data_IF_203584731676
#
_entry.id   IF_203584731676
#
_cell.length_a   1.000
_cell.length_b   1.000
_cell.length_c   1.000
_cell.angle_alpha   90.00
_cell.angle_beta   90.00
_cell.angle_gamma   90.00
#
_symmetry.space_group_name_H-M   'P 1'
#
loop_
_entity.id
_entity.type
_entity.pdbx_description
1 polymer ?
#
# COMPACT_ATOMS: atom_id res chain seq x y z
N UNK A 1 69.83 -37.38 5.62
CA UNK A 1 68.09 -37.73 6.26
C UNK A 1 67.43 -36.85 6.95
N UNK A 2 66.79 -36.00 6.50
CA UNK A 2 65.15 -35.93 6.85
C UNK A 2 64.85 -34.75 7.42
N UNK A 3 64.80 -33.63 7.00
CA UNK A 3 63.55 -32.86 6.59
C UNK A 3 62.55 -32.27 7.75
N UNK A 4 62.41 -30.90 7.81
CA UNK A 4 61.40 -29.99 8.32
C UNK A 4 59.76 -30.68 8.21
N UNK A 5 59.16 -30.25 9.16
CA UNK A 5 58.26 -28.78 8.99
C UNK A 5 57.81 -28.35 10.54
N UNK A 6 57.87 -26.88 10.22
CA UNK A 6 56.83 -25.60 11.10
C UNK A 6 55.44 -26.02 11.44
N UNK A 7 55.08 -26.04 12.47
CA UNK A 7 53.30 -25.97 12.60
C UNK A 7 53.05 -24.33 12.61
N UNK A 8 52.16 -24.54 11.13
CA UNK A 8 51.12 -23.88 10.68
C UNK A 8 50.11 -23.37 11.54
N UNK A 9 49.51 -21.85 11.84
CA UNK A 9 48.38 -21.53 12.23
C UNK A 9 47.02 -21.73 11.53
N UNK A 10 46.55 -22.92 13.17
CA UNK A 10 45.11 -22.70 12.34
C UNK A 10 44.06 -21.46 13.30
N UNK A 11 44.17 -20.26 12.86
CA UNK A 11 43.44 -19.44 13.70
C UNK A 11 41.92 -19.82 13.32
N UNK A 12 41.11 -20.28 14.00
CA UNK A 12 39.70 -20.54 14.21
C UNK A 12 38.84 -19.28 13.81
N UNK A 13 38.49 -20.14 12.55
CA UNK A 13 36.99 -18.96 12.39
C UNK A 13 36.21 -18.41 13.08
N UNK A 14 36.35 -17.33 14.00
CA UNK A 14 35.60 -16.97 15.06
C UNK A 14 34.15 -17.14 14.07
N UNK A 15 32.84 -17.40 14.57
CA UNK A 15 31.26 -17.47 14.03
C UNK A 15 31.03 -16.08 14.35
N UNK A 16 31.14 -15.15 13.74
CA UNK A 16 30.36 -13.76 13.93
C UNK A 16 28.96 -14.01 15.02
N UNK A 17 28.79 -13.11 15.82
CA UNK A 17 28.16 -13.17 16.82
C UNK A 17 26.34 -13.16 16.32
N UNK A 18 25.19 -13.72 16.98
CA UNK A 18 23.96 -13.09 15.67
C UNK A 18 23.78 -11.67 16.02
N UNK A 19 24.23 -10.68 16.95
CA UNK A 19 24.29 -9.25 17.10
C UNK A 19 24.78 -8.98 15.81
N UNK A 20 25.97 -9.24 15.60
CA UNK A 20 26.50 -8.80 14.53
C UNK A 20 25.91 -9.00 12.64
N UNK A 21 25.22 -10.49 13.02
CA UNK A 21 24.61 -10.84 11.35
C UNK A 21 23.15 -10.11 11.73
N UNK A 22 22.48 -9.72 12.37
CA UNK A 22 21.41 -8.70 12.42
C UNK A 22 21.80 -7.81 11.88
N UNK A 23 22.97 -6.98 12.53
CA UNK A 23 23.25 -5.42 12.31
C UNK A 23 23.68 -5.48 10.65
N UNK A 24 24.13 -7.09 9.85
CA UNK A 24 24.85 -6.51 8.82
C UNK A 24 23.36 -6.88 7.78
N UNK A 25 22.39 -7.26 8.15
CA UNK A 25 20.74 -7.54 7.06
C UNK A 25 20.49 -5.98 7.64
N UNK A 26 20.23 -5.45 8.68
CA UNK A 26 19.76 -3.91 8.65
C UNK A 26 20.70 -2.82 7.63
N UNK A 27 21.51 -2.77 7.81
CA UNK A 27 22.70 -1.71 6.81
C UNK A 27 22.18 -2.38 5.35
N UNK A 28 22.37 -3.78 5.24
CA UNK A 28 21.94 -4.00 3.88
C UNK A 28 20.40 -3.36 3.01
N UNK A 29 19.31 -3.22 4.14
CA UNK A 29 18.07 -2.89 4.15
C UNK A 29 18.33 -1.26 3.99
N UNK A 30 18.99 -0.81 4.60
CA UNK A 30 18.91 0.60 4.78
C UNK A 30 19.46 1.36 3.17
N UNK A 31 20.65 0.52 2.64
CA UNK A 31 21.45 1.17 1.66
C UNK A 31 20.20 0.56 0.19
N UNK A 32 19.33 -0.26 0.67
CA UNK A 32 18.24 -0.37 -0.16
C UNK A 32 17.26 0.98 -0.48
N UNK A 33 16.75 0.74 1.11
CA UNK A 33 15.70 1.84 1.28
C UNK A 33 16.52 3.33 0.66
N UNK A 34 17.97 3.79 1.11
CA UNK A 34 18.52 4.72 0.50
C UNK A 34 18.40 4.98 -0.86
N UNK A 35 17.98 4.07 -1.51
CA UNK A 35 18.19 4.15 -2.97
C UNK A 35 16.47 4.61 -3.81
N UNK A 36 15.70 4.40 -2.71
CA UNK A 36 14.41 4.20 -3.07
C UNK A 36 13.78 5.37 -3.55
N UNK A 37 12.86 6.06 -5.12
CA UNK A 37 12.67 7.06 -5.48
C UNK A 37 13.88 7.87 -6.11
N UNK A 38 15.12 6.78 -6.45
CA UNK A 38 16.02 7.39 -7.40
C UNK A 38 16.08 6.65 -8.43
N UNK A 39 15.74 7.21 -9.13
CA UNK A 39 15.46 6.36 -10.68
C UNK A 39 17.30 6.44 -11.28
N UNK A 40 17.72 7.88 -11.15
CA UNK A 40 19.36 8.30 -11.78
C UNK A 40 20.33 7.37 -10.67
N UNK A 41 19.68 6.60 -9.47
CA UNK A 41 20.40 6.31 -8.66
C UNK A 41 21.89 7.09 -7.81
N UNK A 42 22.70 6.72 -6.99
CA UNK A 42 23.21 7.26 -5.80
C UNK A 42 24.61 7.02 -6.17
N UNK A 43 25.81 8.04 -5.92
CA UNK A 43 27.13 7.77 -5.87
C UNK A 43 27.05 6.53 -3.81
N UNK A 44 28.13 5.96 -4.47
CA UNK A 44 28.43 5.46 -2.92
C UNK A 44 28.80 6.40 -1.50
N UNK A 45 28.72 7.59 -1.72
CA UNK A 45 28.98 8.88 -1.30
C UNK A 45 28.37 9.58 -0.15
N UNK A 46 27.33 9.41 -1.08
CA UNK A 46 25.32 9.76 -0.88
C UNK A 46 24.81 9.08 -0.29
N UNK A 47 24.78 7.43 -1.00
CA UNK A 47 24.75 6.78 0.20
C UNK A 47 25.25 6.60 1.21
N UNK A 48 26.42 6.33 1.90
CA UNK A 48 27.39 6.60 2.84
C UNK A 48 26.42 7.65 4.09
N UNK A 49 26.36 9.14 3.20
CA UNK A 49 26.09 9.98 4.17
C UNK A 49 24.59 9.76 4.61
N UNK A 50 23.86 9.36 3.45
CA UNK A 50 22.32 8.94 3.96
C UNK A 50 22.37 7.90 4.82
N UNK A 51 23.15 7.02 5.19
CA UNK A 51 22.76 5.52 5.75
C UNK A 51 23.68 5.85 7.24
N UNK A 52 24.60 7.11 7.27
CA UNK A 52 25.77 7.07 7.94
C UNK A 52 26.57 6.39 8.59
N UNK A 53 26.90 5.48 7.59
CA UNK A 53 28.18 4.47 7.18
C UNK A 53 29.54 4.83 6.74
N UNK A 54 30.37 4.73 6.96
CA UNK A 54 31.52 4.80 6.49
C UNK A 54 31.51 4.34 4.80
N UNK A 55 31.63 5.27 3.65
CA UNK A 55 31.59 4.89 2.60
C UNK A 55 32.44 3.13 1.87
N UNK A 56 33.79 3.03 2.72
CA UNK A 56 34.18 1.93 2.35
C UNK A 56 33.34 0.41 2.93
N UNK A 57 32.33 0.07 3.63
CA UNK A 57 31.23 -0.16 4.64
C UNK A 57 29.91 -0.08 3.34
N UNK A 58 29.93 0.94 3.13
CA UNK A 58 28.77 1.34 1.89
C UNK A 58 28.89 0.40 0.81
N UNK A 59 30.31 0.09 0.13
CA UNK A 59 31.02 -0.09 -0.81
C UNK A 59 30.89 -1.74 -0.89
N UNK A 60 31.08 -2.05 0.24
CA UNK A 60 30.91 -3.97 0.91
C UNK A 60 29.89 -4.32 0.32
N UNK A 61 28.74 -3.74 1.40
CA UNK A 61 27.28 -3.94 1.47
C UNK A 61 26.81 -3.93 -0.23
N UNK A 62 26.87 -2.43 -0.68
CA UNK A 62 26.76 -2.54 -2.62
C UNK A 62 27.20 -4.06 -3.14
N UNK A 63 28.39 -3.84 -3.55
CA UNK A 63 28.90 -5.04 -3.83
C UNK A 63 28.28 -6.61 -3.15
N UNK A 64 28.04 -7.13 -2.54
CA UNK A 64 27.53 -8.21 -2.09
C UNK A 64 25.83 -8.27 -2.66
N UNK A 65 24.98 -6.85 -2.20
CA UNK A 65 24.04 -6.91 -2.76
C UNK A 65 24.06 -6.62 -4.47
N UNK A 66 24.84 -6.22 -5.01
CA UNK A 66 25.12 -6.79 -6.70
C UNK A 66 25.34 -7.93 -6.98
N UNK A 67 26.08 -8.78 -6.27
CA UNK A 67 26.18 -10.38 -6.62
C UNK A 67 24.91 -10.87 -6.76
N UNK A 68 23.81 -10.32 -5.87
CA UNK A 68 22.77 -11.43 -5.64
C UNK A 68 21.72 -9.95 -6.95
N UNK A 69 22.20 -9.20 -7.20
CA UNK A 69 21.26 -8.56 -8.67
C UNK A 69 20.16 -7.28 -8.06
N UNK A 70 20.03 -7.29 -6.29
CA UNK A 70 19.36 -6.02 -5.45
C UNK A 70 19.72 -5.00 -6.28
N UNK A 71 21.21 -4.71 -6.33
CA UNK A 71 21.39 -3.27 -6.82
C UNK A 71 22.38 -3.71 -8.31
N UNK A 72 22.15 -2.85 -9.11
CA UNK A 72 22.87 -2.52 -10.60
C UNK A 72 23.46 -1.15 -10.85
N UNK A 73 24.26 -0.67 -11.58
CA UNK A 73 24.96 0.39 -11.68
C UNK A 73 24.13 1.17 -12.26
N UNK A 74 24.26 2.63 -11.89
CA UNK A 74 22.94 3.79 -12.53
C UNK A 74 23.33 3.56 -14.27
N UNK A 75 24.72 4.18 -14.03
CA UNK A 75 25.43 4.52 -15.55
C UNK A 75 27.19 3.59 -15.43
N UNK A 76 27.03 3.35 -16.83
CA UNK A 76 28.28 2.88 -16.99
C UNK A 76 29.73 3.71 -16.16
N UNK A 77 29.69 4.71 -15.97
CA UNK A 77 30.72 5.83 -15.04
C UNK A 77 31.25 5.54 -13.93
N UNK A 78 29.37 5.54 -13.03
CA UNK A 78 29.09 5.72 -11.83
C UNK A 78 28.00 5.77 -11.32
N UNK A 79 27.45 5.42 -9.89
CA UNK A 79 26.13 5.58 -9.40
C UNK A 79 25.71 3.63 -9.17
N UNK A 80 24.77 3.97 -8.23
CA UNK A 80 24.43 2.75 -7.45
C UNK A 80 22.61 2.83 -8.00
N UNK A 81 22.01 1.78 -8.03
CA UNK A 81 20.01 1.99 -8.71
C UNK A 81 19.72 0.78 -8.20
N UNK A 82 18.49 0.19 -7.96
CA UNK A 82 17.93 -0.66 -7.77
C UNK A 82 17.77 -1.70 -8.56
N UNK A 83 18.03 -2.81 -8.50
CA UNK A 83 18.26 -3.72 -9.67
C UNK A 83 16.79 -4.65 -9.40
N UNK A 84 17.31 -6.12 -10.44
CA UNK A 84 15.70 -6.55 -10.78
C UNK A 84 15.12 -7.36 -9.88
N UNK A 85 16.45 -7.94 -9.19
CA UNK A 85 16.49 -8.96 -8.00
C UNK A 85 14.73 -8.48 -7.39
N UNK A 86 14.55 -7.66 -7.15
CA UNK A 86 13.40 -6.75 -6.09
C UNK A 86 12.17 -7.17 -6.98
N UNK A 87 12.23 -6.94 -8.40
CA UNK A 87 11.18 -6.94 -9.43
C UNK A 87 10.38 -8.27 -9.46
N UNK A 88 11.83 -9.47 -8.87
CA UNK A 88 11.07 -10.91 -9.09
C UNK A 88 10.33 -11.14 -7.48
N UNK A 89 11.08 -10.49 -6.40
CA UNK A 89 10.81 -11.01 -5.17
C UNK A 89 9.56 -10.38 -5.17
N UNK A 90 9.23 -8.84 -5.42
CA UNK A 90 7.66 -8.35 -5.41
C UNK A 90 6.79 -8.94 -6.10
N UNK A 91 6.84 -9.45 -7.07
CA UNK A 91 5.95 -10.31 -8.27
C UNK A 91 5.16 -11.71 -7.34
N UNK A 92 6.48 -12.46 -6.58
CA UNK A 92 6.18 -13.32 -5.47
C UNK A 92 5.43 -12.50 -4.42
N UNK A 93 5.60 -11.88 -3.92
CA UNK A 93 4.80 -10.56 -2.70
C UNK A 93 3.81 -10.55 -3.46
N UNK A 94 3.51 -10.05 -4.62
CA UNK A 94 2.24 -9.50 -4.89
C UNK A 94 0.95 -10.54 -4.61
N UNK A 95 1.37 -12.26 -4.74
CA UNK A 95 0.67 -13.09 -4.25
C UNK A 95 -0.04 -12.98 -3.43
N UNK A 96 0.85 -12.34 -2.40
CA UNK A 96 0.59 -12.43 -1.05
C UNK A 96 -0.50 -11.41 -0.44
N UNK A 97 -1.12 -10.33 -1.30
CA UNK A 97 -1.75 -8.82 -1.08
C UNK A 97 -3.24 -9.72 -1.12
N UNK A 98 -3.61 -10.24 -1.88
CA UNK A 98 -5.21 -10.91 -1.87
C UNK A 98 -5.33 -12.42 -0.83
N UNK A 99 -4.38 -12.98 -0.53
CA UNK A 99 -4.20 -14.38 0.71
C UNK A 99 -4.14 -13.00 1.72
N UNK A 100 -3.65 -11.58 2.02
CA UNK A 100 -4.00 -11.15 3.78
C UNK A 100 -5.41 -10.20 3.40
N UNK A 101 -5.92 -9.31 2.49
CA UNK A 101 -6.44 -8.55 2.23
C UNK A 101 -8.22 -9.73 2.57
N UNK A 102 -8.51 -11.09 1.48
CA UNK A 102 -9.22 -11.83 1.75
C UNK A 102 -9.76 -11.99 2.79
N UNK A 103 -9.00 -12.95 3.79
CA UNK A 103 -9.83 -13.13 4.98
C UNK A 103 -9.91 -12.30 5.42
N UNK A 104 -9.39 -11.11 5.60
CA UNK A 104 -9.99 -9.35 6.45
C UNK A 104 -11.35 -9.56 5.94
N UNK A 105 -11.18 -9.29 4.81
CA UNK A 105 -12.85 -8.95 4.08
C UNK A 105 -13.93 -9.97 4.38
N UNK A 106 -13.35 -11.34 4.57
CA UNK A 106 -14.50 -12.26 5.30
C UNK A 106 -15.43 -12.12 6.82
N UNK A 107 -14.23 -11.46 7.10
CA UNK A 107 -14.10 -11.71 8.85
C UNK A 107 -15.32 -9.77 8.60
N UNK A 108 -14.97 -9.20 7.96
CA UNK A 108 -16.13 -8.04 7.98
C UNK A 108 -17.21 -8.11 7.16
N UNK A 109 -17.07 -9.38 6.32
CA UNK A 109 -18.46 -9.06 5.87
C UNK A 109 -19.38 -9.86 6.98
N UNK A 110 -19.04 -11.15 7.40
CA UNK A 110 -19.59 -11.49 8.68
C UNK A 110 -20.03 -11.16 9.85
N UNK A 111 -19.29 -10.09 10.04
CA UNK A 111 -19.63 -9.41 11.51
C UNK A 111 -20.50 -8.27 10.70
N UNK A 112 -20.19 -7.35 9.62
CA UNK A 112 -21.67 -6.68 9.40
C UNK A 112 -22.73 -7.35 8.89
N UNK A 113 -22.62 -8.22 8.32
CA UNK A 113 -23.53 -9.16 7.42
C UNK A 113 -23.78 -8.61 5.94
N UNK A 114 -23.02 -7.56 5.88
CA UNK A 114 -23.28 -6.74 4.34
C UNK A 114 -21.69 -7.66 3.11
N UNK A 115 -22.34 -7.18 2.17
CA UNK A 115 -21.04 -6.95 1.09
C UNK A 115 -19.86 -6.56 1.25
N UNK A 116 -18.88 -6.78 1.37
CA UNK A 116 -17.28 -6.09 1.35
C UNK A 116 -16.74 -6.51 0.01
N UNK A 117 -16.20 -5.20 -0.23
CA UNK A 117 -15.92 -4.82 -1.94
C UNK A 117 -14.44 -4.30 -1.81
N UNK A 118 -13.42 -4.81 -2.33
CA UNK A 118 -12.05 -3.97 -2.87
C UNK A 118 -11.78 -3.94 -4.30
N UNK A 119 -11.43 -2.18 -4.33
CA UNK A 119 -11.16 -1.66 -5.20
C UNK A 119 -10.01 -1.18 -5.34
N UNK A 120 -9.64 -0.82 -6.29
CA UNK A 120 -7.91 0.20 -6.78
C UNK A 120 -8.20 1.23 -7.55
N UNK A 121 -7.77 2.60 -7.57
CA UNK A 121 -7.80 3.36 -8.24
C UNK A 121 -6.79 3.45 -9.94
N UNK A 122 -7.77 4.04 -10.55
CA UNK A 122 -7.19 3.45 -12.19
C UNK A 122 -7.80 4.28 -12.96
N UNK A 123 -6.73 5.75 -13.24
CA UNK A 123 -6.76 6.50 -13.60
C UNK A 123 -7.74 7.58 -13.03
N UNK A 124 -8.90 7.54 -13.39
CA UNK A 124 -9.99 8.89 -13.00
C UNK A 124 -11.35 7.96 -12.35
N UNK A 125 -11.20 6.58 -11.98
CA UNK A 125 -12.25 5.55 -11.30
C UNK A 125 -11.85 4.63 -10.47
N UNK A 126 -12.73 4.12 -9.11
CA UNK A 126 -12.36 3.38 -8.74
C UNK A 126 -12.66 1.67 -9.07
N UNK A 127 -11.80 1.14 -9.95
CA UNK A 127 -12.56 -0.13 -10.12
C UNK A 127 -12.06 -1.62 -9.37
N UNK A 128 -13.08 -2.50 -9.47
CA UNK A 128 -13.41 -3.46 -8.26
C UNK A 128 -12.61 -4.46 -8.51
N UNK A 129 -12.01 -5.21 -7.90
CA UNK A 129 -10.98 -6.42 -8.18
C UNK A 129 -11.26 -7.60 -6.93
N UNK A 130 -12.26 -7.26 -5.94
CA UNK A 130 -12.86 -8.52 -5.14
C UNK A 130 -13.67 -8.22 -4.52
N UNK A 131 -14.44 -9.33 -4.11
CA UNK A 131 -15.81 -8.92 -3.24
C UNK A 131 -16.22 -10.61 -2.88
N UNK A 132 -16.50 -10.17 -1.43
CA UNK A 132 -17.00 -10.88 -0.34
C UNK A 132 -18.57 -10.67 -0.35
N UNK A 133 -19.66 -11.46 -0.71
CA UNK A 133 -20.82 -11.19 -0.59
C UNK A 133 -21.92 -11.23 0.93
N UNK A 134 -22.82 -10.35 1.05
CA UNK A 134 -23.14 -10.34 2.18
C UNK A 134 -24.21 -11.34 2.27
N UNK A 135 -24.47 -11.78 3.45
CA UNK A 135 -25.52 -13.05 3.08
C UNK A 135 -26.89 -12.01 3.51
N UNK A 136 -27.50 -11.00 3.00
CA UNK A 136 -29.00 -10.92 3.45
C UNK A 136 -29.16 -10.65 1.29
N UNK A 137 -30.88 -11.23 1.94
CA UNK A 137 -31.26 -11.13 0.60
C UNK A 137 -31.11 -10.22 -0.33
N UNK A 138 -32.02 -8.90 0.37
CA UNK A 138 -31.42 -7.52 -0.43
C UNK A 138 -30.35 -7.03 0.46
N UNK A 139 -29.55 -6.94 -0.80
CA UNK A 139 -27.91 -6.23 -0.38
C UNK A 139 -27.50 -5.64 -1.68
N UNK A 140 -26.78 -4.67 -1.41
CA UNK A 140 -26.14 -4.02 -2.57
C UNK A 140 -24.91 -4.80 -2.86
N UNK A 141 -24.50 -4.77 -4.45
CA UNK A 141 -23.26 -5.53 -4.98
C UNK A 141 -22.99 -4.46 -6.01
N UNK A 142 -21.53 -4.69 -5.97
CA UNK A 142 -20.54 -3.84 -7.41
C UNK A 142 -20.09 -5.10 -8.15
N UNK A 143 -20.25 -5.58 -9.45
CA UNK A 143 -19.73 -6.69 -10.12
C UNK A 143 -17.82 -6.49 -10.00
N UNK A 144 -17.35 -7.18 -10.05
CA UNK A 144 -15.81 -7.44 -9.89
C UNK A 144 -15.30 -7.03 -11.51
N UNK A 145 -14.54 -5.97 -11.61
CA UNK A 145 -14.50 -5.51 -13.21
C UNK A 145 -14.87 -4.22 -12.92
N UNK A 146 -16.21 -3.97 -12.86
CA UNK A 146 -16.84 -2.43 -12.73
C UNK A 146 -16.01 -1.65 -12.05
N UNK A 147 -16.27 -0.14 -12.64
CA UNK A 147 -15.61 1.16 -12.55
C UNK A 147 -16.67 1.83 -12.05
N UNK A 148 -16.22 2.29 -11.02
CA UNK A 148 -17.23 3.78 -10.62
C UNK A 148 -16.58 5.01 -10.66
N UNK A 149 -17.31 6.31 -11.17
CA UNK A 149 -16.44 7.79 -10.64
C UNK A 149 -15.93 7.63 -9.24
N UNK A 150 -15.24 8.47 -8.57
CA UNK A 150 -14.48 9.09 -7.43
C UNK A 150 -15.36 9.56 -6.39
N UNK A 151 -15.90 10.54 -7.00
CA UNK A 151 -16.65 11.70 -6.50
C UNK A 151 -17.42 11.50 -5.26
N UNK A 152 -18.45 10.41 -6.12
CA UNK A 152 -19.73 10.07 -5.42
C UNK A 152 -19.69 8.45 -5.31
N UNK A 153 -18.78 8.06 -4.41
CA UNK A 153 -18.33 6.36 -3.80
C UNK A 153 -17.60 6.78 -2.89
N UNK A 154 -18.25 6.13 -1.47
CA UNK A 154 -17.47 5.95 -0.59
C UNK A 154 -15.96 5.57 -0.60
N UNK A 155 -15.59 4.70 -1.22
CA UNK A 155 -14.14 4.23 -1.94
C UNK A 155 -13.65 5.07 -2.63
N UNK A 156 -14.14 5.50 -3.34
CA UNK A 156 -13.74 6.93 -4.49
C UNK A 156 -13.15 8.06 -3.84
N UNK A 157 -14.49 8.30 -3.01
CA UNK A 157 -14.15 9.54 -1.95
C UNK A 157 -12.85 9.44 -0.98
N UNK A 158 -12.59 8.13 -0.50
CA UNK A 158 -11.59 7.44 0.30
C UNK A 158 -10.44 7.49 -0.37
N UNK A 159 -10.38 7.00 -1.74
CA UNK A 159 -8.80 7.23 -2.72
C UNK A 159 -8.57 8.13 -2.95
N UNK A 160 -9.61 9.50 -2.96
CA UNK A 160 -9.33 11.20 -3.29
C UNK A 160 -8.95 11.82 -2.41
N UNK A 161 -8.63 11.17 -1.30
CA UNK A 161 -8.22 11.90 0.01
C UNK A 161 -6.69 11.14 0.12
N UNK A 162 -6.24 10.35 -0.30
CA UNK A 162 -4.80 10.00 -0.37
C UNK A 162 -4.08 10.69 -1.38
N UNK A 163 -4.81 11.59 -2.36
CA UNK A 163 -4.05 11.84 -3.53
C UNK A 163 -3.54 13.20 -3.16
N UNK A 164 -2.36 13.71 -3.45
CA UNK A 164 -1.32 14.94 -3.42
C UNK A 164 -2.45 16.00 -4.37
N UNK A 165 -2.76 17.35 -3.58
CA UNK A 165 -3.63 18.40 -3.55
C UNK A 165 -3.54 18.90 -5.12
N UNK A 166 -2.39 18.74 -5.92
CA UNK A 166 -2.14 19.04 -7.08
C UNK A 166 -3.33 17.59 -8.55
N UNK A 167 -3.03 16.75 -7.68
CA UNK A 167 -3.65 15.64 -8.56
C UNK A 167 -5.15 15.61 -8.34
N UNK A 168 -5.61 16.22 -7.22
CA UNK A 168 -7.26 16.11 -6.77
C UNK A 168 -7.43 17.29 -7.45
N UNK A 169 -7.04 18.67 -7.44
CA UNK A 169 -7.81 19.94 -8.32
C UNK A 169 -7.69 19.22 -9.59
N UNK A 170 -6.80 18.49 -10.25
CA UNK A 170 -7.40 18.02 -11.82
C UNK A 170 -8.18 17.05 -11.95
N UNK A 171 -8.74 16.66 -11.12
CA UNK A 171 -9.96 15.47 -10.69
C UNK A 171 -10.99 17.00 -10.46
N UNK A 172 -11.15 17.65 -9.04
CA UNK A 172 -12.23 18.66 -9.65
C UNK A 172 -12.60 19.72 -10.42
N UNK A 173 -11.81 20.01 -11.58
CA UNK A 173 -12.06 20.22 -12.63
C UNK A 173 -12.64 19.92 -14.01
N UNK A 174 -12.34 18.34 -13.38
CA UNK A 174 -12.81 17.33 -14.63
C UNK A 174 -14.60 17.34 -14.25
N UNK A 175 -15.33 17.35 -15.70
CA UNK A 175 -16.50 16.99 -14.93
C UNK A 175 -16.73 16.01 -14.44
N UNK A 176 -17.73 16.14 -13.28
CA UNK A 176 -18.33 15.28 -11.90
C UNK A 176 -19.63 15.49 -12.60
N UNK A 177 -20.12 13.71 -12.91
CA UNK A 177 -21.44 13.27 -13.52
C UNK A 177 -22.55 13.82 -12.17
N UNK A 178 -23.82 13.95 -11.98
CA UNK A 178 -24.36 13.76 -11.21
C UNK A 178 -25.80 12.70 -11.51
N UNK A 179 -25.23 11.69 -10.55
CA UNK A 179 -26.20 10.08 -10.44
C UNK A 179 -27.38 10.89 -9.95
N UNK A 180 -27.33 10.94 -9.04
CA UNK A 180 -28.60 11.36 -7.90
C UNK A 180 -28.93 12.96 -7.47
N UNK A 181 -29.88 12.94 -6.86
CA UNK A 181 -30.24 14.21 -6.54
C UNK A 181 -29.04 14.68 -5.02
N UNK A 182 -28.57 13.63 -4.43
CA UNK A 182 -27.52 13.78 -3.54
C UNK A 182 -26.04 14.10 -4.20
N UNK A 183 -25.86 13.40 -4.97
CA UNK A 183 -24.23 13.73 -5.35
C UNK A 183 -23.82 14.77 -5.69
N UNK A 184 -22.95 15.32 -4.57
CA UNK A 184 -21.77 16.16 -4.55
C UNK A 184 -21.00 16.57 -5.68
N UNK A 185 -21.22 17.74 -6.30
CA UNK A 185 -20.56 17.99 -7.93
C UNK A 185 -19.44 19.22 -7.28
N UNK A 186 -20.20 20.07 -6.53
CA UNK A 186 -19.65 21.03 -5.72
C UNK A 186 -17.98 21.10 -5.34
N UNK A 187 -17.01 21.36 -5.81
CA UNK A 187 -15.42 21.65 -5.80
C UNK A 187 -15.25 21.90 -3.87
N UNK A 188 -15.91 23.21 -3.69
CA UNK A 188 -15.65 23.34 -2.04
C UNK A 188 -16.52 22.21 -0.90
N UNK A 189 -17.42 21.65 -1.24
CA UNK A 189 -17.93 20.48 -0.45
C UNK A 189 -17.22 19.04 -0.53
N UNK A 190 -16.45 18.62 -2.05
CA UNK A 190 -15.95 17.89 -2.35
C UNK A 190 -14.55 17.62 -1.30
N UNK A 191 -13.49 19.07 -1.33
CA UNK A 191 -12.59 19.36 -0.35
C UNK A 191 -12.95 18.92 1.05
N UNK A 192 -13.86 19.20 1.69
CA UNK A 192 -14.46 18.61 3.15
C UNK A 192 -14.77 17.49 3.78
N UNK A 193 -15.09 17.02 2.49
CA UNK A 193 -15.36 15.22 2.62
C UNK A 193 -14.40 14.74 2.55
N UNK A 194 -13.09 15.25 1.79
CA UNK A 194 -11.74 14.47 1.31
C UNK A 194 -10.79 15.02 2.53
N UNK A 195 -11.00 15.98 3.27
CA UNK A 195 -10.31 16.34 4.48
C UNK A 195 -10.79 15.90 5.49
N UNK A 196 -12.04 15.84 5.93
CA UNK A 196 -12.85 14.74 7.05
C UNK A 196 -12.19 13.24 6.29
N UNK A 197 -12.36 13.07 5.79
CA UNK A 197 -11.76 11.30 5.09
C UNK A 197 -10.33 11.57 5.51
N UNK A 198 -9.54 12.16 5.31
CA UNK A 198 -7.80 12.19 5.69
C UNK A 198 -7.52 12.44 7.17
N UNK A 199 -8.54 13.16 7.80
CA UNK A 199 -8.40 12.84 9.65
C UNK A 199 -9.06 11.68 10.33
N UNK A 200 -10.48 11.61 9.72
CA UNK A 200 -11.01 9.85 10.15
C UNK A 200 -10.87 8.86 9.86
N UNK A 201 -10.03 8.83 8.60
CA UNK A 201 -9.93 7.69 7.97
C UNK A 201 -11.03 6.29 7.12
N UNK A 202 -11.85 7.57 7.01
CA UNK A 202 -12.98 7.00 5.84
C UNK A 202 -13.82 7.91 5.38
N UNK A 203 -14.40 7.92 4.39
CA UNK A 203 -15.71 8.67 3.50
C UNK A 203 -16.80 7.78 3.73
N UNK A 204 -17.67 8.56 3.42
CA UNK A 204 -19.46 8.02 3.18
C UNK A 204 -20.32 8.52 1.96
N UNK A 205 -20.55 7.36 1.36
CA UNK A 205 -21.83 7.64 0.14
C UNK A 205 -22.67 7.78 1.07
N UNK A 206 -23.64 8.36 0.75
CA UNK A 206 -25.19 8.37 1.43
C UNK A 206 -26.30 8.81 0.14
N UNK A 207 -26.27 7.83 -0.75
CA UNK A 207 -27.14 8.21 -1.72
C UNK A 207 -26.69 8.81 -3.04
N UNK A 208 -25.31 9.23 -2.68
CA UNK A 208 -25.13 9.92 -4.05
C UNK A 208 -24.50 9.24 -5.63
N UNK A 209 -24.30 7.73 -5.31
CA UNK A 209 -23.78 7.25 -6.49
C UNK A 209 -25.38 6.61 -7.10
N UNK A 210 -26.30 5.80 -6.22
CA UNK A 210 -27.53 4.90 -6.32
C UNK A 210 -28.48 5.45 -5.34
N UNK A 211 -29.13 5.93 -5.85
CA UNK A 211 -30.60 6.08 -4.66
C UNK A 211 -30.76 4.86 -3.72
N UNK A 212 -30.50 4.54 -2.76
CA UNK A 212 -31.76 3.86 -1.70
C UNK A 212 -29.92 2.86 -1.65
N UNK A 213 -29.03 3.15 -1.64
CA UNK A 213 -27.70 2.69 -1.44
C UNK A 213 -26.86 3.90 -1.16
N UNK A 214 -26.50 3.16 -0.03
CA UNK A 214 -24.97 4.58 1.04
C UNK A 214 -24.23 3.21 1.29
N UNK A 215 -23.02 3.90 1.46
CA UNK A 215 -21.79 2.97 1.77
C UNK A 215 -21.09 3.90 2.90
N UNK A 216 -19.83 2.82 3.22
CA UNK A 216 -18.39 3.45 3.90
C UNK A 216 -17.70 2.48 3.04
N UNK A 217 -16.63 4.16 3.14
CA UNK A 217 -15.38 3.08 2.66
C UNK A 217 -14.04 4.09 3.47
N UNK A 218 -13.03 3.08 2.99
CA UNK A 218 -11.45 3.68 3.79
C UNK A 218 -10.14 2.95 2.85
N UNK A 219 -9.59 3.68 2.38
CA UNK A 219 -8.34 3.60 1.46
C UNK A 219 -7.24 3.43 2.14
N UNK A 220 -6.06 2.88 1.71
CA UNK A 220 -4.62 2.75 2.11
C UNK A 220 -3.94 2.36 0.88
N UNK A 221 -2.80 2.22 0.81
CA UNK A 221 -1.84 2.25 0.31
C UNK A 221 -1.40 0.63 -0.13
N UNK A 222 -1.30 0.00 -0.89
CA UNK A 222 -0.59 -1.72 -0.78
C UNK A 222 0.76 -1.29 -0.88
N UNK A 223 1.61 -2.66 -0.87
CA UNK A 223 2.85 -2.59 -1.49
C UNK A 223 3.64 -2.09 -2.34
N UNK A 224 2.51 -1.87 -3.64
CA UNK A 224 3.27 -1.27 -4.89
C UNK A 224 3.13 -0.18 -5.08
N UNK A 225 2.60 0.59 -3.79
CA UNK A 225 2.35 2.41 -3.94
C UNK A 225 1.09 2.29 -4.31
N UNK A 226 0.29 1.43 -4.79
CA UNK A 226 -1.16 2.04 -5.61
C UNK A 226 -2.05 2.05 -4.18
N UNK A 227 -3.29 3.04 -4.59
CA UNK A 227 -4.16 3.23 -4.16
C UNK A 227 -5.35 2.87 -3.79
N UNK A 228 -5.80 1.74 -2.68
CA UNK A 228 -6.85 0.74 -3.06
C UNK A 228 -7.27 1.19 -1.72
N UNK A 229 -8.65 0.45 -1.88
CA UNK A 229 -9.78 0.74 -1.20
C UNK A 229 -10.72 -0.39 0.06
N UNK A 230 -10.96 -0.39 0.50
CA UNK A 230 -12.51 -1.28 1.38
C UNK A 230 -13.52 -0.50 1.42
N UNK A 231 -15.03 -0.88 0.80
CA UNK A 231 -15.97 -0.42 1.26
C UNK A 231 -16.98 -1.41 1.34
N UNK A 232 -18.33 -1.05 2.15
CA UNK A 232 -19.66 -1.82 2.54
C UNK A 232 -20.36 -1.20 2.00
N UNK A 233 -21.30 -1.56 0.98
CA UNK A 233 -22.22 -0.80 0.65
C UNK A 233 -23.60 -1.55 0.93
N UNK A 234 -24.19 -0.47 1.54
CA UNK A 234 -25.73 -1.20 2.20
C UNK A 234 -27.27 -0.47 1.87
N UNK A 235 -28.05 -0.85 1.71
CA UNK A 235 -29.25 -0.95 1.43
C UNK A 235 -28.97 0.91 2.87
N UNK A 236 -29.66 2.23 2.18
CA UNK A 236 -29.82 3.12 2.91
C UNK A 236 -30.68 3.27 4.26
N UNK A 237 -31.37 2.49 4.08
CA UNK A 237 -32.62 2.25 5.70
C UNK A 237 -32.02 1.47 7.03
N UNK A 238 -30.97 0.66 6.17
CA UNK A 238 -30.23 0.10 7.17
C UNK A 238 -28.73 0.59 7.50
N UNK A 239 -27.86 1.28 6.33
CA UNK A 239 -26.64 1.97 6.31
C UNK A 239 -26.97 2.93 7.52
N UNK A 240 -28.42 3.85 7.81
CA UNK A 240 -28.40 4.96 8.31
C UNK A 240 -28.77 4.32 10.45
N UNK A 241 -29.01 2.80 10.34
CA UNK A 241 -29.56 2.11 11.72
C UNK A 241 -27.84 1.92 12.14
N UNK A 242 -27.21 0.85 11.34
CA UNK A 242 -25.97 0.51 11.85
C UNK A 242 -24.51 1.24 11.45
N UNK A 243 -24.70 2.60 10.60
CA UNK A 243 -23.67 3.34 10.30
C UNK A 243 -22.30 3.05 11.60
N UNK A 244 -22.42 3.33 12.81
CA UNK A 244 -21.39 3.66 13.49
C UNK A 244 -20.62 2.34 13.82
N UNK A 245 -21.26 0.99 13.88
CA UNK A 245 -20.31 0.06 14.16
C UNK A 245 -19.95 -0.63 12.49
N UNK A 246 -20.61 -0.19 11.16
CA UNK A 246 -20.35 -0.28 9.95
C UNK A 246 -18.89 0.40 9.93
N UNK A 247 -18.51 1.54 10.28
CA UNK A 247 -17.65 2.42 10.15
C UNK A 247 -16.27 1.96 11.08
N UNK A 248 -16.82 1.47 12.28
CA UNK A 248 -16.12 0.64 13.33
C UNK A 248 -15.38 -0.19 13.04
N UNK A 249 -16.26 -1.38 12.28
CA UNK A 249 -15.51 -2.33 11.77
C UNK A 249 -15.21 -2.30 10.61
N UNK A 250 -14.93 -1.31 9.45
CA UNK A 250 -14.17 -1.12 8.16
C UNK A 250 -12.86 -0.60 8.85
N UNK A 251 -12.71 0.15 9.44
CA UNK A 251 -11.39 0.74 10.01
C UNK A 251 -10.92 0.07 11.00
N UNK A 252 -11.64 -1.07 11.81
CA UNK A 252 -10.57 -1.99 12.39
C UNK A 252 -10.24 -2.89 11.72
N UNK A 253 -10.73 -3.48 9.97
CA UNK A 253 -10.69 -3.91 8.99
C UNK A 253 -9.09 -3.35 8.38
N UNK A 254 -9.27 -2.27 8.02
CA UNK A 254 -8.05 -1.08 7.33
C UNK A 254 -6.93 -1.36 8.35
N UNK A 255 -7.16 -1.51 10.07
CA UNK A 255 -5.90 -1.58 10.73
C UNK A 255 -5.43 -3.13 10.23
N UNK A 256 -5.99 -4.09 10.41
CA UNK A 256 -5.03 -5.47 10.19
C UNK A 256 -4.85 -5.25 9.37
N UNK A 257 -5.13 -5.23 8.06
CA UNK A 257 -4.54 -5.00 7.02
C UNK A 257 -3.22 -4.04 6.22
N UNK A 258 -3.11 -2.92 7.06
CA UNK A 258 -2.00 -1.96 7.46
C UNK A 258 -1.20 -3.11 8.32
N UNK A 259 -1.31 -3.13 9.27
CA UNK A 259 -0.07 -4.12 10.13
C UNK A 259 0.07 -5.93 9.56
N UNK A 260 -0.79 -6.14 8.85
CA UNK A 260 -0.44 -7.68 8.12
C UNK A 260 0.95 -7.05 6.95
N UNK A 261 0.46 -5.55 6.38
CA UNK A 261 1.37 -5.28 5.39
C UNK A 261 2.97 -4.35 6.00
N UNK A 262 2.88 -4.53 7.43
CA UNK A 262 4.15 -3.84 7.66
C UNK A 262 3.73 -2.38 7.71
N UNK A 263 3.17 -1.62 7.41
CA UNK A 263 3.11 -0.62 6.97
C UNK A 263 2.18 0.37 9.00
N UNK A 264 2.58 1.19 9.14
CA UNK A 264 2.24 1.65 10.37
C UNK A 264 1.00 2.49 10.18
N UNK A 265 0.05 2.73 10.79
CA UNK A 265 -1.06 3.00 10.40
C UNK A 265 -1.08 4.63 10.03
#
# INVERSE_FOLDING_TARGET
>A
MRSSPAEKRTAGRAGRSPKQSVQVISRAVAVLRALEGEPDGLSLGQIAQRVGLARSTVQRIVDALRAEQFVIAASPTSGVRLGPALIRLAAAASVEFDHITRPVMIELAQATGETVDLSVLKGSSAVFTDQVQGKHRLRAVSAVGESFPLHCTANGKAMLSLLPDARLEVILLSPLPKLTASTITRAPELRREFESCRRTGYAIDDEEHTVGISAVGSAFRDPLGRIVALSVPVPTTRFRSQRAALIASLLEARTRILAALGSAP
#
